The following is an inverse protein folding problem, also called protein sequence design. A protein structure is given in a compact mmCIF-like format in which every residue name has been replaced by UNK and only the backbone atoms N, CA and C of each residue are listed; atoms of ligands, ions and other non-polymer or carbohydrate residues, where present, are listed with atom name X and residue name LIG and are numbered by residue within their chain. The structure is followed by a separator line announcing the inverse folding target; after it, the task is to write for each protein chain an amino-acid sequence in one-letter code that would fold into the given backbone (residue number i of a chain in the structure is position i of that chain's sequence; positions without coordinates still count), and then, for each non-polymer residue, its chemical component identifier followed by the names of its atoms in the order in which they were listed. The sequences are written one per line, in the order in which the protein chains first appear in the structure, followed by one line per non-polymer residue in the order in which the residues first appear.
data_IF_844561570267
#
_entry.id   IF_844561570267
#
_cell.length_a   1.000
_cell.length_b   1.000
_cell.length_c   1.000
_cell.angle_alpha   90.00
_cell.angle_beta   90.00
_cell.angle_gamma   90.00
#
_symmetry.space_group_name_H-M   'P 1'
#
loop_
_entity.id
_entity.type
_entity.pdbx_description
1 polymer ?
#
# COMPACT_ATOMS: atom_id res chain seq x y z
N UNK A 1 -2.04 5.72 19.61
CA UNK A 1 -1.35 4.60 18.52
C UNK A 1 -1.42 5.51 17.55
N UNK A 2 -0.55 5.17 16.73
CA UNK A 2 -0.66 5.36 14.88
C UNK A 2 -1.53 4.09 14.19
N UNK A 3 -1.79 4.93 13.26
CA UNK A 3 -2.41 3.47 12.35
C UNK A 3 -2.33 4.35 10.67
N UNK A 4 -2.14 3.72 9.92
CA UNK A 4 -2.24 4.13 8.26
C UNK A 4 -2.55 3.11 7.87
N UNK A 5 -3.65 4.01 6.81
CA UNK A 5 -4.41 2.87 5.89
C UNK A 5 -3.93 3.32 4.19
N UNK A 6 -3.07 2.21 3.65
CA UNK A 6 -2.51 2.56 2.73
C UNK A 6 -3.35 1.95 1.47
N UNK A 7 -3.60 2.58 0.60
CA UNK A 7 -3.81 2.20 -0.83
C UNK A 7 -2.37 2.29 -1.80
N UNK A 8 -2.23 1.03 -2.21
CA UNK A 8 -1.07 0.93 -3.21
C UNK A 8 -1.55 1.35 -4.86
N UNK A 9 -1.09 1.73 -5.56
CA UNK A 9 -1.14 2.57 -6.66
C UNK A 9 -0.38 2.18 -7.72
N UNK A 10 -1.14 1.96 -9.10
CA UNK A 10 -0.32 1.59 -10.24
C UNK A 10 -0.54 2.32 -11.40
N UNK A 11 0.37 2.75 -12.15
CA UNK A 11 -0.24 3.76 -12.99
C UNK A 11 0.61 3.30 -14.56
N UNK A 12 0.41 2.50 -15.58
CA UNK A 12 0.91 2.01 -16.39
C UNK A 12 0.71 3.08 -18.04
N UNK A 13 0.32 3.80 -17.59
CA UNK A 13 -0.16 4.83 -19.18
C UNK A 13 0.75 5.13 -19.64
N UNK A 14 2.20 4.92 -19.03
CA UNK A 14 3.17 5.33 -20.18
C UNK A 14 3.39 4.00 -20.78
N UNK A 15 2.74 2.79 -21.07
CA UNK A 15 2.82 1.65 -21.83
C UNK A 15 1.85 2.05 -23.13
N UNK A 16 0.88 3.65 -22.99
CA UNK A 16 0.22 3.58 -24.12
C UNK A 16 0.69 4.34 -24.90
N UNK A 17 0.85 4.19 -26.34
CA UNK A 17 1.23 5.21 -27.24
C UNK A 17 1.06 6.85 -27.04
N UNK A 18 0.10 7.05 -27.07
CA UNK A 18 -0.21 8.57 -26.74
C UNK A 18 -0.20 8.63 -25.04
N UNK A 19 0.85 8.31 -24.42
CA UNK A 19 0.39 8.04 -22.85
C UNK A 19 -0.92 8.23 -21.94
N UNK A 20 -2.16 7.93 -22.62
CA UNK A 20 -3.52 7.91 -22.54
C UNK A 20 -3.72 9.35 -21.77
N UNK A 21 -3.00 10.20 -22.39
CA UNK A 21 -2.99 11.86 -21.93
C UNK A 21 -2.02 12.04 -20.10
N UNK A 22 -1.55 11.54 -19.89
CA UNK A 22 -0.91 11.26 -18.67
C UNK A 22 -0.28 12.35 -18.88
N UNK A 23 0.02 13.30 -17.46
CA UNK A 23 0.76 14.27 -17.51
C UNK A 23 2.71 13.98 -17.84
N UNK A 24 3.77 14.26 -18.37
CA UNK A 24 4.59 13.78 -18.41
C UNK A 24 5.87 13.89 -17.37
N UNK A 25 5.78 14.65 -16.62
CA UNK A 25 6.01 14.62 -15.10
C UNK A 25 4.84 14.90 -14.78
N UNK A 26 4.35 13.79 -13.46
CA UNK A 26 4.28 14.91 -11.74
C UNK A 26 5.16 15.52 -11.04
N UNK A 27 5.31 16.81 -11.21
CA UNK A 27 6.21 17.77 -11.25
C UNK A 27 7.19 17.12 -9.42
N UNK A 28 7.74 16.01 -9.11
CA UNK A 28 7.95 15.75 -7.64
C UNK A 28 9.97 16.41 -7.83
N UNK A 29 9.61 17.33 -6.64
CA UNK A 29 11.23 17.50 -6.72
C UNK A 29 11.99 18.72 -7.71
N UNK A 30 10.96 19.33 -8.17
CA UNK A 30 11.59 20.22 -8.50
C UNK A 30 11.10 21.85 -7.60
N UNK A 31 12.02 22.64 -7.20
CA UNK A 31 11.88 24.04 -5.91
C UNK A 31 10.87 24.88 -6.89
N UNK A 32 9.89 24.57 -7.88
CA UNK A 32 9.13 25.58 -8.40
C UNK A 32 7.75 25.39 -7.48
N UNK A 33 7.78 25.89 -6.59
CA UNK A 33 6.08 26.03 -6.07
C UNK A 33 4.79 26.23 -7.17
N UNK A 34 5.33 26.94 -8.61
CA UNK A 34 4.55 26.81 -9.23
C UNK A 34 4.31 25.55 -10.06
N UNK A 35 5.30 24.34 -9.87
CA UNK A 35 4.74 23.20 -11.10
C UNK A 35 3.54 22.28 -10.29
N UNK A 36 2.53 22.21 -11.20
CA UNK A 36 1.30 22.14 -11.12
C UNK A 36 1.72 20.58 -11.07
N UNK A 37 1.21 20.15 -9.60
CA UNK A 37 0.80 18.81 -9.44
C UNK A 37 -0.25 18.67 -9.93
N UNK A 38 -0.22 17.37 -10.19
CA UNK A 38 -1.79 16.70 -10.52
C UNK A 38 -2.89 17.41 -9.81
N UNK A 39 -3.61 18.17 -10.49
CA UNK A 39 -4.91 19.01 -10.00
C UNK A 39 -5.58 18.25 -9.09
N UNK A 40 -6.41 19.35 -8.23
CA UNK A 40 -7.13 17.98 -7.22
C UNK A 40 -6.63 17.85 -6.31
N UNK A 41 -5.23 17.43 -6.05
CA UNK A 41 -4.95 17.54 -5.20
C UNK A 41 -4.25 18.71 -3.90
N UNK A 42 -3.71 18.72 -2.83
CA UNK A 42 -3.05 19.95 -2.01
C UNK A 42 -1.87 20.35 -2.20
N UNK A 43 -0.79 20.85 -1.54
CA UNK A 43 0.91 21.24 -1.99
C UNK A 43 1.11 20.16 -1.72
N UNK A 44 2.64 20.17 -2.61
CA UNK A 44 4.04 19.36 -2.37
C UNK A 44 4.15 19.98 -1.19
N UNK A 45 5.02 18.64 -0.55
CA UNK A 45 5.96 18.80 0.98
C UNK A 45 6.97 18.28 0.81
N UNK A 46 8.23 18.72 1.37
CA UNK A 46 9.54 17.89 1.62
C UNK A 46 9.15 17.30 2.65
N UNK A 47 9.82 15.75 2.80
CA UNK A 47 9.30 15.26 3.89
C UNK A 47 11.09 15.80 4.59
N UNK A 48 11.02 15.56 6.21
CA UNK A 48 11.95 16.66 6.54
C UNK A 48 12.99 14.77 6.79
N UNK A 49 14.19 14.70 6.12
CA UNK A 49 15.41 13.71 6.36
C UNK A 49 15.39 13.10 7.97
N UNK A 50 14.91 12.67 8.00
CA UNK A 50 15.42 11.55 9.46
C UNK A 50 15.49 9.50 8.86
N UNK A 51 16.89 9.44 9.23
CA UNK A 51 17.07 8.09 9.25
C UNK A 51 18.17 7.65 7.74
N UNK A 52 17.71 7.52 6.30
CA UNK A 52 18.27 6.89 5.45
C UNK A 52 18.26 7.27 4.13
N UNK A 53 17.19 8.57 3.89
CA UNK A 53 16.47 8.81 2.44
C UNK A 53 16.60 7.77 1.27
N UNK A 54 15.08 6.86 1.34
CA UNK A 54 14.60 6.39 0.33
C UNK A 54 14.37 7.47 -0.59
N UNK A 55 15.12 6.31 -1.83
CA UNK A 55 14.47 7.17 -2.75
C UNK A 55 13.16 7.29 -3.14
N UNK A 56 12.36 7.94 -3.58
CA UNK A 56 10.86 8.14 -3.81
C UNK A 56 10.53 8.95 -2.64
N UNK A 57 10.76 8.76 -1.43
CA UNK A 57 9.91 9.89 -0.18
C UNK A 57 10.61 10.94 -0.23
N UNK A 58 11.03 11.29 -0.61
CA UNK A 58 11.77 12.82 -0.15
C UNK A 58 10.43 13.84 -0.67
N UNK A 59 9.46 13.65 -1.28
CA UNK A 59 8.37 14.33 -1.52
C UNK A 59 6.81 13.83 -1.25
N UNK A 60 5.94 14.61 -1.01
CA UNK A 60 4.46 13.89 -1.21
C UNK A 60 3.80 15.10 -1.28
N UNK A 61 2.44 14.75 -1.73
CA UNK A 61 1.36 15.48 -2.33
C UNK A 61 0.07 15.35 -1.03
N UNK A 62 -0.07 16.31 -0.54
CA UNK A 62 -1.37 16.37 0.46
C UNK A 62 -2.88 16.13 -0.58
N UNK A 63 -3.72 15.09 0.07
CA UNK A 63 -5.02 14.70 -0.44
C UNK A 63 -6.24 15.63 -0.28
N UNK A 64 -6.20 16.59 0.84
CA UNK A 64 -6.86 17.32 1.32
C UNK A 64 -8.23 17.75 0.34
N UNK A 65 -7.85 18.55 -0.70
CA UNK A 65 -8.73 18.32 -1.84
C UNK A 65 -9.48 16.96 -2.15
N UNK A 66 -8.94 15.95 -2.46
CA UNK A 66 -9.43 14.82 -2.66
C UNK A 66 -9.37 14.29 -1.93
N UNK A 67 -9.53 14.08 -0.54
CA UNK A 67 -10.45 13.29 0.67
C UNK A 67 -10.67 14.06 2.03
N UNK A 68 -12.07 13.63 2.34
CA UNK A 68 -12.70 14.38 3.42
C UNK A 68 -12.83 13.34 4.76
N UNK A 69 -13.07 13.60 5.58
CA UNK A 69 -13.04 12.73 6.87
C UNK A 69 -14.64 13.29 7.15
N UNK A 70 -15.98 12.87 6.69
CA UNK A 70 -17.26 13.06 7.02
C UNK A 70 -17.43 13.64 8.28
N UNK A 71 -17.11 12.57 9.40
CA UNK A 71 -17.54 12.40 10.77
C UNK A 71 -16.07 12.02 11.50
N UNK A 72 -16.19 12.32 13.02
CA UNK A 72 -14.87 12.23 13.76
C UNK A 72 -15.28 10.22 13.83
N UNK A 73 -13.92 9.53 13.71
CA UNK A 73 -14.37 8.25 14.08
C UNK A 73 -14.09 7.78 15.46
N UNK A 74 -14.56 6.66 15.65
CA UNK A 74 -14.73 6.19 17.53
C UNK A 74 -14.28 4.71 17.22
N UNK A 75 -13.55 3.73 17.37
CA UNK A 75 -12.89 3.01 17.36
C UNK A 75 -12.37 2.41 18.80
N UNK A 76 -13.06 1.14 18.97
CA UNK A 76 -13.10 -0.01 20.23
C UNK A 76 -11.58 -0.73 19.79
N UNK A 77 -11.11 -1.00 21.41
CA UNK A 77 -9.85 -1.23 21.76
C UNK A 77 -9.56 -3.24 21.16
N UNK A 78 -11.08 -3.63 21.53
CA UNK A 78 -11.31 -5.25 21.17
C UNK A 78 -13.38 -4.66 21.19
N UNK A 79 -13.95 -5.78 19.97
CA UNK A 79 -15.27 -6.00 20.04
C UNK A 79 -16.46 -5.37 21.45
N UNK A 80 -15.83 -6.44 22.26
CA UNK A 80 -16.75 -6.24 23.65
C UNK A 80 -16.79 -5.10 24.63
N UNK A 81 -15.85 -3.86 24.36
CA UNK A 81 -15.46 -2.96 25.30
C UNK A 81 -17.18 -2.00 24.77
N UNK A 82 -17.36 -1.50 25.37
CA UNK A 82 -18.36 -0.60 25.22
C UNK A 82 -17.94 1.15 24.91
N UNK A 83 -16.98 1.28 26.04
CA UNK A 83 -16.36 2.53 25.58
C UNK A 83 -15.28 2.70 24.19
N UNK A 84 -14.89 3.79 23.43
CA UNK A 84 -14.74 4.00 22.22
C UNK A 84 -13.72 5.01 22.56
N UNK A 85 -12.57 5.30 21.55
CA UNK A 85 -11.49 5.79 21.22
C UNK A 85 -11.81 6.66 20.21
N UNK A 86 -11.40 7.73 20.33
CA UNK A 86 -11.74 8.79 19.28
C UNK A 86 -10.08 8.33 18.26
N UNK A 87 -10.26 8.17 17.23
CA UNK A 87 -9.29 7.64 16.08
C UNK A 87 -9.52 9.16 15.36
N UNK A 88 -8.39 9.66 15.35
CA UNK A 88 -8.28 11.34 14.47
C UNK A 88 -7.52 11.52 13.36
N UNK A 89 -7.44 12.13 12.23
CA UNK A 89 -6.87 11.68 10.45
C UNK A 89 -5.72 13.45 11.30
N UNK A 90 -4.36 12.49 11.03
CA UNK A 90 -2.86 13.66 11.44
C UNK A 90 -2.42 13.74 10.21
N UNK A 91 -2.84 12.79 8.61
CA UNK A 91 -2.70 13.61 7.32
C UNK A 91 -3.01 12.40 6.06
N UNK A 92 -3.17 12.91 4.86
CA UNK A 92 -3.46 12.50 4.16
C UNK A 92 -2.51 12.83 2.65
N UNK A 93 -1.92 11.83 2.53
CA UNK A 93 -0.49 11.88 1.97
C UNK A 93 -1.05 11.08 0.19
N UNK A 94 -0.22 11.58 -0.37
CA UNK A 94 -0.20 10.58 -1.69
C UNK A 94 1.74 10.67 -2.34
N UNK A 95 1.98 9.32 -2.57
CA UNK A 95 3.30 9.21 -2.84
C UNK A 95 3.49 8.43 -4.31
N UNK A 96 4.02 8.78 -5.28
CA UNK A 96 4.06 8.48 -6.39
C UNK A 96 5.77 8.19 -6.74
N UNK A 97 6.57 6.82 -7.50
CA UNK A 97 7.70 6.98 -7.91
C UNK A 97 8.00 8.29 -9.17
N UNK A 98 7.19 8.19 -10.14
CA UNK A 98 7.10 8.56 -11.14
C UNK A 98 7.29 8.32 -12.38
N UNK A 99 7.02 6.89 -12.40
CA UNK A 99 7.02 5.65 -13.21
C UNK A 99 5.92 5.35 -13.71
N UNK A 100 5.85 4.26 -12.32
CA UNK A 100 4.62 3.12 -12.81
C UNK A 100 4.05 2.67 -10.76
N UNK A 101 5.04 3.29 -9.95
CA UNK A 101 3.93 3.01 -8.87
C UNK A 101 3.97 3.94 -7.53
N UNK A 102 2.48 3.85 -6.64
CA UNK A 102 2.35 5.37 -5.97
C UNK A 102 1.47 4.39 -4.98
N UNK A 103 0.99 5.54 -4.04
CA UNK A 103 0.47 5.12 -2.65
C UNK A 103 -0.84 6.04 -2.40
N UNK A 104 -1.85 5.55 -1.83
CA UNK A 104 -2.24 6.63 -0.72
C UNK A 104 -1.94 6.63 0.75
N UNK A 105 -1.58 7.05 1.20
CA UNK A 105 -1.54 6.95 2.76
C UNK A 105 -2.22 7.75 3.76
N UNK A 106 -2.84 7.12 4.51
CA UNK A 106 -4.13 8.33 5.43
C UNK A 106 -3.71 7.73 6.86
N UNK A 107 -2.99 8.71 7.81
CA UNK A 107 -2.40 8.85 8.98
C UNK A 107 -3.74 9.04 10.20
N UNK A 108 -3.73 8.12 10.44
CA UNK A 108 -4.45 8.43 12.18
C UNK A 108 -3.65 7.89 13.53
N UNK A 109 -4.43 8.92 14.49
CA UNK A 109 -3.86 8.75 15.58
C UNK A 109 -5.04 8.59 16.99
N UNK A 110 -4.82 7.69 17.54
CA UNK A 110 -5.80 7.42 19.13
C UNK A 110 -5.36 8.65 19.67
N UNK A 111 -6.22 9.21 20.08
CA UNK A 111 -6.13 10.49 21.03
C UNK A 111 -5.91 9.89 22.43
N UNK A 112 -5.03 10.45 23.08
CA UNK A 112 -4.68 10.02 24.48
C UNK A 112 -5.85 9.71 25.65
N UNK A 113 -6.55 10.98 25.95
CA UNK A 113 -7.40 11.45 26.83
C UNK A 113 -8.63 10.48 26.96
N UNK A 114 -9.24 10.07 25.45
CA UNK A 114 -9.81 8.23 25.27
C UNK A 114 -9.23 7.28 25.52
N UNK A 115 -7.79 7.17 24.96
CA UNK A 115 -7.21 5.53 25.61
C UNK A 115 -7.11 5.91 27.51
N UNK A 116 -6.56 6.87 27.92
CA UNK A 116 -7.02 6.98 29.71
C UNK A 116 -8.28 6.58 30.25
N UNK A 117 -9.11 7.26 29.64
CA UNK A 117 -10.50 6.92 30.15
C UNK A 117 -10.96 5.41 30.09
N UNK A 118 -10.33 4.54 28.80
CA UNK A 118 -10.91 3.44 28.64
C UNK A 118 -10.02 2.65 29.73
N UNK A 119 -8.76 2.87 29.83
CA UNK A 119 -7.88 2.09 30.87
C UNK A 119 -8.48 2.76 32.43
N UNK A 120 -8.90 3.66 32.63
CA UNK A 120 -9.63 4.25 34.09
C UNK A 120 -10.93 3.11 33.97
N UNK A 121 -12.02 3.20 33.13
CA UNK A 121 -13.43 2.72 33.17
C UNK A 121 -12.77 1.07 33.17
N UNK A 122 -12.13 0.26 31.95
CA UNK A 122 -12.03 -1.34 31.91
C UNK A 122 -10.67 -1.35 32.55
N UNK A 123 -9.62 -1.23 32.87
CA UNK A 123 -8.47 -1.66 33.50
C UNK A 123 -7.75 -1.84 32.29
N UNK A 124 -6.81 -2.93 32.79
CA UNK A 124 -5.84 -2.75 31.72
C UNK A 124 -6.26 -3.78 30.04
N UNK A 125 -6.28 -2.62 29.66
CA UNK A 125 -7.29 -2.94 28.02
C UNK A 125 -5.68 -3.64 27.28
N UNK A 126 -5.73 -4.33 26.64
CA UNK A 126 -5.64 -5.10 25.41
C UNK A 126 -6.00 -5.12 24.46
N UNK A 127 -5.09 -4.21 23.38
CA UNK A 127 -6.14 -3.87 22.15
C UNK A 127 -5.78 -4.82 20.64
N UNK A 128 -6.80 -5.24 20.38
CA UNK A 128 -6.62 -6.13 19.04
C UNK A 128 -6.17 -5.02 17.62
N UNK A 129 -4.98 -5.73 17.45
CA UNK A 129 -4.58 -5.03 15.73
C UNK A 129 -5.97 -5.13 14.71
N UNK A 130 -6.24 -6.23 14.62
CA UNK A 130 -7.20 -6.78 13.83
C UNK A 130 -8.44 -6.21 13.62
N UNK A 131 -8.81 -6.11 15.17
CA UNK A 131 -10.62 -5.23 15.03
C UNK A 131 -10.31 -3.89 14.96
N UNK A 132 -9.60 -3.11 15.49
CA UNK A 132 -8.82 -1.42 14.96
C UNK A 132 -9.09 -1.41 13.62
N UNK A 133 -8.34 -2.14 12.62
CA UNK A 133 -8.07 -2.37 11.55
C UNK A 133 -9.61 -2.72 10.77
N UNK A 134 -10.46 -3.25 11.29
CA UNK A 134 -11.58 -3.92 10.97
C UNK A 134 -12.63 -2.71 10.81
N UNK A 135 -12.82 -1.99 12.15
CA UNK A 135 -13.55 -0.93 12.29
C UNK A 135 -12.69 0.59 11.22
N UNK A 136 -11.57 0.60 11.06
CA UNK A 136 -11.25 1.93 10.23
C UNK A 136 -11.75 1.48 9.06
N UNK A 137 -11.38 -0.13 8.30
CA UNK A 137 -11.76 0.03 7.05
C UNK A 137 -13.39 0.17 7.15
N UNK A 138 -14.31 0.00 7.78
CA UNK A 138 -15.79 0.21 7.98
C UNK A 138 -15.97 1.73 8.53
N UNK A 139 -15.00 1.97 8.31
CA UNK A 139 -15.60 3.85 8.26
C UNK A 139 -15.71 4.59 7.16
N UNK A 140 -16.56 5.71 7.23
CA UNK A 140 -17.06 6.20 5.73
C UNK A 140 -15.58 7.20 5.63
N UNK A 141 -15.33 7.36 4.21
CA UNK A 141 -14.49 8.35 3.72
C UNK A 141 -15.34 8.83 2.57
N UNK A 142 -14.83 10.52 2.25
CA UNK A 142 -15.36 10.95 1.49
C UNK A 142 -14.77 11.40 0.11
N UNK A 143 -14.42 10.70 -0.50
CA UNK A 143 -13.89 11.39 -1.86
C UNK A 143 -14.29 12.02 -2.54
N UNK A 144 -13.83 13.75 -3.08
CA UNK A 144 -14.53 14.51 -4.00
C UNK A 144 -13.32 14.62 -5.13
N UNK A 145 -14.14 14.58 -6.85
CA UNK A 145 -13.17 14.51 -7.85
C UNK A 145 -13.30 15.96 -8.46
N UNK A 146 -12.27 15.78 -9.03
CA UNK A 146 -12.49 17.36 -9.85
C UNK A 146 -13.77 17.48 -11.01
N UNK A 147 -14.52 16.69 -10.88
CA UNK A 147 -15.64 16.87 -12.01
C UNK A 147 -17.03 17.09 -11.53
N UNK A 148 -16.53 17.21 -10.08
CA UNK A 148 -17.64 17.57 -9.12
C UNK A 148 -18.30 16.22 -8.82
N UNK A 149 -17.95 14.91 -9.05
CA UNK A 149 -18.40 13.60 -8.19
C UNK A 149 -17.75 13.38 -7.35
N UNK A 150 -18.85 13.16 -6.06
CA UNK A 150 -18.61 13.16 -4.42
C UNK A 150 -19.68 11.66 -3.78
N UNK A 151 -18.16 11.38 -3.46
CA UNK A 151 -18.44 9.52 -3.34
C UNK A 151 -18.46 9.83 -1.78
N UNK A 152 -19.37 9.36 -0.56
CA UNK A 152 -19.21 8.73 0.87
C UNK A 152 -19.35 7.56 1.09
N UNK A 153 -17.99 6.76 1.15
CA UNK A 153 -17.82 5.16 0.95
C UNK A 153 -17.20 4.46 2.31
N UNK A 154 -17.17 3.25 2.51
CA UNK A 154 -16.07 2.57 3.56
C UNK A 154 -15.03 2.70 2.79
N UNK A 155 -13.90 3.13 3.69
CA UNK A 155 -11.95 2.82 3.63
C UNK A 155 -12.06 1.60 2.68
N UNK A 156 -12.84 0.43 3.02
CA UNK A 156 -12.31 -0.64 2.26
C UNK A 156 -13.31 -0.75 0.91
N UNK A 157 -14.17 0.10 0.07
CA UNK A 157 -14.14 0.60 -1.06
C UNK A 157 -13.50 1.57 -1.66
N UNK A 158 -13.10 2.32 -1.23
CA UNK A 158 -12.57 3.41 -1.32
C UNK A 158 -11.53 3.91 -2.71
N UNK A 159 -10.80 2.32 -3.87
CA UNK A 159 -10.37 1.90 -4.30
C UNK A 159 -10.45 2.69 -5.47
N UNK A 160 -11.84 2.91 -6.55
CA UNK A 160 -12.26 2.78 -7.33
C UNK A 160 -12.38 4.34 -7.82
N UNK A 161 -13.00 5.08 -6.61
CA UNK A 161 -13.07 6.66 -6.15
C UNK A 161 -11.68 7.38 -6.21
N UNK A 162 -10.19 6.70 -5.69
CA UNK A 162 -9.02 7.14 -5.12
C UNK A 162 -8.24 6.93 -7.02
N UNK A 163 -8.66 6.05 -7.24
CA UNK A 163 -8.23 5.48 -9.09
C UNK A 163 -8.91 6.99 -9.91
N UNK A 164 -9.90 7.31 -9.95
CA UNK A 164 -10.84 8.07 -10.73
C UNK A 164 -10.21 9.14 -10.68
N UNK A 165 -10.02 9.53 -9.04
CA UNK A 165 -9.63 10.76 -8.92
C UNK A 165 -7.89 11.03 -9.26
N UNK A 166 -7.19 10.19 -9.12
CA UNK A 166 -5.46 10.01 -9.77
C UNK A 166 -6.07 10.50 -11.10
N UNK A 167 -6.77 9.82 -11.61
CA UNK A 167 -6.71 10.01 -13.10
C UNK A 167 -7.14 11.23 -14.01
N UNK A 168 -8.35 11.88 -13.48
CA UNK A 168 -8.58 13.05 -13.30
C UNK A 168 -7.61 14.20 -13.49
N UNK A 169 -7.02 14.01 -12.20
CA UNK A 169 -5.66 14.93 -11.34
C UNK A 169 -4.67 14.62 -12.38
N UNK A 170 -4.23 13.69 -12.78
CA UNK A 170 -2.40 13.53 -13.67
C UNK A 170 -2.95 13.16 -15.06
N UNK A 171 -4.32 14.09 -15.92
CA UNK A 171 -4.39 13.81 -17.25
C UNK A 171 -4.64 15.14 -17.87
N UNK A 172 -3.63 15.52 -18.90
CA UNK A 172 -3.55 16.90 -19.57
C UNK A 172 -5.13 17.02 -19.84
N UNK A 173 -5.61 18.34 -19.30
CA UNK A 173 -7.39 19.17 -19.73
C UNK A 173 -8.01 18.54 -20.90
N UNK A 174 -6.85 18.97 -21.68
CA UNK A 174 -7.20 18.61 -23.23
C UNK A 174 -7.35 17.37 -23.73
N UNK A 175 -6.80 16.25 -22.78
CA UNK A 175 -6.95 14.76 -23.06
C UNK A 175 -8.15 14.30 -22.63
N UNK A 176 -8.59 14.83 -21.23
CA UNK A 176 -9.79 14.56 -20.53
C UNK A 176 -11.14 14.53 -21.21
N UNK A 177 -11.47 14.74 -22.39
CA UNK A 177 -12.44 14.46 -23.63
C UNK A 177 -11.75 13.11 -24.48
N UNK A 178 -10.91 12.91 -24.81
CA UNK A 178 -10.70 11.96 -25.37
C UNK A 178 -10.38 10.30 -24.71
N UNK A 179 -9.90 10.91 -23.25
CA UNK A 179 -10.21 8.96 -23.03
C UNK A 179 -11.23 9.07 -21.74
N UNK A 180 -11.86 7.79 -22.00
CA UNK A 180 -12.69 7.20 -21.17
C UNK A 180 -11.96 6.93 -20.07
N UNK A 181 -12.31 7.74 -18.67
CA UNK A 181 -11.78 7.28 -17.26
C UNK A 181 -11.63 6.10 -16.97
N UNK A 182 -13.44 4.97 -17.21
CA UNK A 182 -12.96 3.97 -17.33
C UNK A 182 -12.17 3.06 -17.79
N UNK A 183 -12.00 3.06 -18.94
CA UNK A 183 -11.41 2.43 -19.95
C UNK A 183 -10.00 2.47 -19.54
N UNK A 184 -9.30 3.51 -19.15
CA UNK A 184 -8.15 3.70 -18.78
C UNK A 184 -8.32 2.78 -17.33
N UNK A 185 -8.35 3.59 -16.49
CA UNK A 185 -8.40 2.49 -14.59
C UNK A 185 -8.66 1.19 -15.32
N UNK A 186 -9.80 0.42 -16.08
CA UNK A 186 -9.33 -0.58 -15.98
C UNK A 186 -8.24 -1.37 -16.62
N UNK A 187 -7.42 -0.69 -17.31
CA UNK A 187 -6.43 -1.26 -18.18
C UNK A 187 -4.56 -0.73 -17.69
N UNK A 188 -4.69 0.57 -17.79
CA UNK A 188 -3.51 1.08 -17.33
C UNK A 188 -3.27 1.54 -15.67
N UNK A 189 -4.69 2.02 -14.94
CA UNK A 189 -4.43 2.31 -13.53
C UNK A 189 -4.91 1.85 -12.91
N UNK A 190 -4.74 0.78 -11.49
CA UNK A 190 -4.96 0.61 -10.70
C UNK A 190 -5.11 0.87 -9.14
N UNK A 191 -5.88 1.27 -8.76
CA UNK A 191 -5.29 0.89 -6.91
C UNK A 191 -5.72 0.12 -6.19
N UNK A 192 -5.01 -0.66 -5.52
CA UNK A 192 -5.67 -1.56 -4.88
C UNK A 192 -6.26 -1.96 -3.38
N UNK A 193 -6.28 -2.87 -3.26
CA UNK A 193 -7.26 -3.20 -1.77
C UNK A 193 -6.48 -2.38 -0.94
N UNK A 194 -6.76 -1.69 0.44
CA UNK A 194 -5.80 -1.17 1.31
C UNK A 194 -5.54 -2.18 2.38
N UNK A 195 -4.35 -2.03 2.48
CA UNK A 195 -3.59 -2.65 3.69
C UNK A 195 -3.66 -1.78 4.92
N UNK A 196 -3.54 -2.04 6.08
CA UNK A 196 -3.36 -1.25 7.44
C UNK A 196 -2.09 -1.60 8.07
N UNK A 197 -0.95 -0.50 8.51
CA UNK A 197 -0.39 -0.25 9.30
C UNK A 197 -0.52 -0.22 10.60
N UNK A 198 0.10 -0.59 11.71
CA UNK A 198 -0.33 -0.21 13.03
C UNK A 198 0.93 -0.08 14.01
N UNK A 199 1.11 1.03 14.31
CA UNK A 199 1.83 1.37 15.44
C UNK A 199 1.34 1.57 16.85
N UNK A 200 1.40 0.47 17.72
CA UNK A 200 1.52 0.60 19.08
C UNK A 200 2.53 1.02 19.52
N UNK A 201 2.36 2.26 20.99
CA UNK A 201 3.38 2.39 22.12
C UNK A 201 2.51 1.46 23.44
N UNK A 202 3.68 1.96 24.55
CA UNK A 202 3.69 1.54 25.56
C UNK A 202 2.39 1.55 26.12
N UNK A 203 1.56 2.83 25.50
CA UNK A 203 -0.04 3.21 26.11
C UNK A 203 -1.36 2.20 25.71
N UNK A 204 -0.72 1.31 24.50
CA UNK A 204 -2.01 0.49 23.73
C UNK A 204 -1.39 -0.67 23.71
N UNK A 205 -0.57 -1.67 24.39
CA UNK A 205 -0.43 -2.69 24.38
C UNK A 205 -1.45 -3.56 23.62
N UNK A 206 -0.83 -4.15 22.57
CA UNK A 206 -1.68 -5.38 21.79
C UNK A 206 -1.80 -6.34 22.65
N UNK A 207 -3.08 -7.26 22.36
CA UNK A 207 -3.02 -8.81 22.43
C UNK A 207 -2.59 -9.64 21.86
N UNK A 208 -1.48 -11.05 22.22
CA UNK A 208 -1.45 -11.92 21.34
C UNK A 208 -2.16 -12.48 20.49
N UNK A 209 -2.70 -12.11 19.46
CA UNK A 209 -3.52 -12.54 18.44
C UNK A 209 -3.43 -14.23 17.83
N UNK A 210 -3.73 -14.59 17.68
CA UNK A 210 -3.59 -16.82 17.40
C UNK A 210 -3.31 -16.40 16.14
N UNK A 211 -3.51 -15.75 14.97
CA UNK A 211 -3.43 -15.92 13.88
C UNK A 211 -2.34 -14.52 13.62
N UNK A 212 -1.67 -14.70 14.40
CA UNK A 212 -0.47 -13.61 13.79
C UNK A 212 0.78 -14.15 13.37
N UNK A 213 1.64 -13.80 11.70
CA UNK A 213 2.77 -14.27 11.70
C UNK A 213 3.86 -13.27 11.66
N UNK A 214 5.18 -13.77 12.57
CA UNK A 214 6.05 -13.04 13.17
C UNK A 214 7.12 -12.66 11.55
N UNK A 215 6.94 -11.28 11.15
CA UNK A 215 7.67 -10.76 10.38
C UNK A 215 9.23 -10.36 10.76
N UNK A 216 9.36 -10.03 11.51
CA UNK A 216 10.53 -9.86 11.86
C UNK A 216 10.43 -9.85 13.54
N UNK A 217 12.02 -9.82 14.10
CA UNK A 217 11.73 -10.08 15.62
C UNK A 217 13.75 -10.08 16.28
N UNK A 218 13.27 -8.72 17.29
CA UNK A 218 14.74 -9.02 18.01
C UNK A 218 14.24 -8.17 19.32
N UNK A 219 15.51 -7.79 20.13
CA UNK A 219 15.47 -7.36 21.23
C UNK A 219 14.82 -5.98 21.28
N UNK A 220 14.79 -5.28 20.25
CA UNK A 220 14.81 -3.84 19.50
C UNK A 220 13.47 -3.68 18.67
N UNK A 221 12.71 -4.39 17.85
CA UNK A 221 12.06 -4.32 16.84
C UNK A 221 11.18 -5.91 16.43
N UNK A 222 10.23 -5.71 17.19
CA UNK A 222 9.28 -6.58 16.41
C UNK A 222 7.74 -6.58 15.38
N UNK A 223 8.29 -7.30 14.09
CA UNK A 223 7.30 -7.07 13.35
C UNK A 223 6.47 -7.62 13.60
N UNK A 224 5.17 -7.70 13.15
CA UNK A 224 3.83 -9.59 12.60
C UNK A 224 3.11 -9.00 11.51
N UNK A 225 2.54 -9.76 11.00
CA UNK A 225 1.70 -9.71 10.17
C UNK A 225 0.14 -10.32 10.81
N UNK A 226 -0.80 -9.66 10.56
CA UNK A 226 -2.15 -10.50 10.87
C UNK A 226 -3.09 -9.99 9.43
N UNK A 227 -4.47 -10.52 9.85
CA UNK A 227 -5.73 -10.58 9.25
C UNK A 227 -6.26 -9.91 9.77
N UNK A 228 -6.82 -8.96 9.30
CA UNK A 228 -8.23 -8.19 9.49
C UNK A 228 -9.54 -8.46 8.52
N UNK A 229 -10.64 -8.29 8.79
CA UNK A 229 -11.47 -9.10 7.41
C UNK A 229 -13.20 -8.78 8.79
N UNK A 230 -14.73 -8.95 7.55
CA UNK A 230 -15.59 -8.66 7.39
C UNK A 230 -15.85 -10.23 6.94
N UNK A 231 -17.04 -10.93 6.82
CA UNK A 231 -17.38 -12.50 6.41
C UNK A 231 -17.31 -12.78 4.83
N UNK A 232 -17.27 -11.32 4.23
CA UNK A 232 -16.39 -10.81 2.72
C UNK A 232 -15.50 -10.66 2.48
N UNK A 233 -14.50 -10.16 3.35
CA UNK A 233 -13.16 -9.49 2.89
C UNK A 233 -12.03 -9.36 3.88
N UNK A 234 -11.12 -9.97 3.56
CA UNK A 234 -9.76 -9.66 4.15
C UNK A 234 -8.78 -8.83 3.98
N UNK A 235 -8.07 -8.29 4.59
CA UNK A 235 -7.19 -7.01 4.32
C UNK A 235 -6.03 -6.95 5.32
N UNK A 236 -4.55 -6.78 4.81
CA UNK A 236 -3.57 -7.08 5.32
C UNK A 236 -3.58 -5.83 6.66
N UNK A 237 -2.99 -6.65 7.95
CA UNK A 237 -2.51 -5.74 8.89
C UNK A 237 -1.17 -5.72 9.18
N UNK A 238 -0.25 -4.88 9.28
CA UNK A 238 1.35 -4.96 9.63
C UNK A 238 0.86 -4.39 11.08
N UNK A 239 2.15 -4.99 12.28
CA UNK A 239 1.90 -4.38 13.33
C UNK A 239 3.13 -4.22 13.74
N UNK A 240 3.79 -3.40 14.77
CA UNK A 240 4.70 -2.95 15.42
C UNK A 240 4.17 -2.28 17.02
N UNK A 241 4.41 -3.42 17.78
CA UNK A 241 4.25 -3.25 19.46
C UNK A 241 5.81 -2.11 19.69
N UNK A 242 5.42 -1.14 20.26
CA UNK A 242 6.80 -0.82 20.41
C UNK A 242 7.13 -0.20 22.02
N UNK A 243 7.87 -0.44 22.55
CA UNK A 243 8.33 0.40 23.94
C UNK A 243 8.27 1.75 23.94
N UNK A 244 8.43 2.43 22.85
CA UNK A 244 7.96 4.05 22.93
C UNK A 244 7.02 4.18 23.27
N UNK A 245 6.68 5.87 23.59
CA UNK A 245 5.23 6.47 23.49
C UNK A 245 4.55 6.56 22.59
N UNK A 246 3.10 6.90 22.60
CA UNK A 246 2.33 6.85 21.03
C UNK A 246 2.99 8.26 20.31
N UNK A 247 3.53 9.01 20.57
CA UNK A 247 3.75 10.35 20.22
C UNK A 247 5.27 10.34 19.26
N UNK A 248 5.71 9.25 19.61
CA UNK A 248 7.57 8.86 19.12
C UNK A 248 7.19 7.66 18.36
N UNK A 249 8.57 7.82 17.36
CA UNK A 249 8.76 6.23 16.34
C UNK A 249 10.12 6.00 16.34
N UNK A 250 10.56 5.12 16.67
CA UNK A 250 12.27 5.02 16.48
C UNK A 250 12.56 5.32 15.24
N UNK A 251 13.84 5.45 14.59
CA UNK A 251 14.25 5.15 13.47
C UNK A 251 14.09 4.03 12.77
N UNK A 252 14.67 2.79 13.51
CA UNK A 252 14.29 1.14 13.03
C UNK A 252 12.34 1.09 13.12
N UNK A 253 11.63 1.34 13.56
CA UNK A 253 9.61 1.35 13.12
C UNK A 253 9.86 2.14 12.39
N UNK A 254 10.35 3.33 11.83
CA UNK A 254 10.12 4.26 11.17
C UNK A 254 10.52 3.42 9.40
N UNK A 255 11.70 2.73 9.68
CA UNK A 255 12.56 1.98 8.61
C UNK A 255 11.93 1.25 8.16
N UNK A 256 11.44 0.28 9.42
CA UNK A 256 10.13 -0.68 9.10
C UNK A 256 9.24 -0.53 7.88
N UNK A 257 8.71 0.34 8.71
CA UNK A 257 7.26 0.67 8.35
C UNK A 257 7.38 1.16 6.41
N UNK A 258 8.37 1.93 6.51
CA UNK A 258 8.67 2.40 5.15
C UNK A 258 9.04 1.13 4.17
N UNK A 259 9.80 0.94 4.86
CA UNK A 259 10.12 -0.52 3.73
C UNK A 259 9.36 -1.64 3.54
N UNK A 260 8.53 -2.48 4.24
CA UNK A 260 7.44 -2.71 4.27
C UNK A 260 6.29 -2.20 3.22
N UNK A 261 6.27 -1.01 3.60
CA UNK A 261 5.19 -0.24 2.95
C UNK A 261 5.55 -0.11 1.27
N UNK A 262 6.73 -0.08 0.80
CA UNK A 262 7.41 0.17 -0.20
C UNK A 262 7.69 -0.66 -0.78
N UNK A 263 7.81 -2.09 -0.54
CA UNK A 263 7.69 -4.01 -1.08
C UNK A 263 6.23 -3.45 -1.37
N UNK A 264 5.22 -3.71 -0.78
CA UNK A 264 4.29 -3.74 -0.94
C UNK A 264 3.25 -3.09 -1.94
N UNK A 265 3.63 -1.86 -2.18
CA UNK A 265 2.99 -0.89 -2.86
C UNK A 265 3.57 -1.29 -4.43
N UNK A 266 4.98 -1.54 -4.39
CA UNK A 266 5.61 -1.82 -5.68
C UNK A 266 5.40 -3.55 -6.12
N UNK A 267 4.83 -4.47 -5.17
CA UNK A 267 4.19 -5.90 -5.65
C UNK A 267 3.01 -4.93 -6.31
N UNK A 268 2.16 -5.05 -5.39
CA UNK A 268 0.88 -4.62 -6.27
C UNK A 268 1.12 -3.85 -7.47
N UNK A 269 1.72 -3.14 -8.27
CA UNK A 269 2.25 -2.46 -9.27
C UNK A 269 2.44 -3.56 -10.20
N UNK A 270 3.48 -4.25 -9.70
CA UNK A 270 3.63 -5.18 -10.66
C UNK A 270 2.61 -6.63 -10.82
N UNK A 271 1.87 -7.10 -10.05
CA UNK A 271 0.66 -7.97 -9.48
C UNK A 271 -0.07 -6.98 -10.75
N UNK A 272 -0.43 -6.03 -10.89
CA UNK A 272 -1.21 -5.56 -11.59
C UNK A 272 -0.57 -5.23 -13.05
N UNK A 273 0.50 -5.09 -13.39
CA UNK A 273 0.84 -5.10 -14.75
C UNK A 273 0.81 -6.21 -15.42
N UNK A 274 1.64 -7.72 -14.76
CA UNK A 274 1.19 -8.94 -15.13
C UNK A 274 -0.21 -9.47 -15.24
N UNK A 275 -1.23 -9.04 -14.34
CA UNK A 275 -2.72 -9.04 -14.89
C UNK A 275 -3.05 -8.66 -16.58
N UNK A 276 -2.45 -7.29 -16.79
CA UNK A 276 -3.26 -6.62 -17.69
C UNK A 276 -1.88 -7.30 -18.81
N UNK A 277 -1.28 -7.68 -18.63
CA UNK A 277 -0.32 -8.52 -19.96
C UNK A 277 -1.22 -9.98 -19.87
N UNK A 278 -1.39 -10.62 -18.67
CA UNK A 278 -2.33 -12.28 -19.16
C UNK A 278 -3.46 -11.80 -19.76
N UNK A 279 -4.31 -10.99 -19.59
CA UNK A 279 -5.60 -10.41 -20.08
C UNK A 279 -4.90 -10.17 -21.47
N UNK A 280 -4.22 -10.00 -22.51
CA UNK A 280 -3.90 -9.74 -23.52
C UNK A 280 -4.13 -7.96 -24.18
N UNK A 281 -4.70 -7.03 -23.00
CA UNK A 281 -4.65 -5.87 -22.64
C UNK A 281 -3.18 -4.84 -23.24
N UNK A 282 -2.55 -5.00 -22.60
CA UNK A 282 -1.14 -4.37 -22.78
C UNK A 282 -0.23 -5.46 -23.48
N UNK A 283 0.84 -5.04 -24.73
CA UNK A 283 1.75 -5.58 -25.69
C UNK A 283 2.73 -5.67 -24.66
N UNK A 284 3.31 -6.58 -24.26
CA UNK A 284 4.92 -6.83 -24.00
C UNK A 284 5.76 -5.51 -23.30
N UNK A 285 6.48 -6.27 -22.51
CA UNK A 285 7.81 -5.73 -21.56
C UNK A 285 8.77 -4.61 -21.59
N UNK A 286 8.95 -4.22 -22.46
CA UNK A 286 10.88 -3.67 -22.62
C UNK A 286 10.36 -2.32 -22.22
N UNK A 287 9.23 -1.58 -21.77
CA UNK A 287 9.35 -0.27 -21.18
C UNK A 287 9.37 -0.21 -19.70
N UNK A 288 9.30 -1.72 -18.83
CA UNK A 288 9.07 -1.11 -17.60
C UNK A 288 9.54 -2.43 -17.24
N UNK A 289 10.79 -3.59 -17.65
CA UNK A 289 11.90 -4.21 -17.39
C UNK A 289 12.88 -3.55 -16.54
N UNK A 290 13.41 -2.47 -17.23
CA UNK A 290 14.32 -1.66 -16.54
C UNK A 290 13.62 -0.71 -14.92
N UNK A 291 12.32 -0.50 -14.97
CA UNK A 291 12.14 0.26 -13.70
C UNK A 291 11.85 -0.93 -12.30
N UNK A 292 11.44 -2.25 -13.20
CA UNK A 292 11.07 -3.75 -12.36
C UNK A 292 12.79 -4.25 -12.07
N UNK A 293 13.62 -3.81 -13.20
CA UNK A 293 14.69 -4.60 -12.77
C UNK A 293 16.10 -3.98 -11.29
N UNK A 294 15.54 -2.70 -11.78
CA UNK A 294 16.09 -1.88 -11.01
C UNK A 294 15.42 -1.24 -9.56
N UNK A 295 14.35 -2.24 -9.32
CA UNK A 295 13.72 -2.30 -7.83
C UNK A 295 14.09 -3.84 -7.86
N UNK A 296 14.13 -4.59 -8.51
CA UNK A 296 14.77 -6.18 -7.44
C UNK A 296 16.28 -6.42 -7.03
N UNK A 297 17.08 -5.75 -8.30
CA UNK A 297 18.25 -5.08 -7.73
C UNK A 297 18.21 -4.05 -6.69
N UNK A 298 17.72 -2.97 -6.57
CA UNK A 298 17.83 -2.27 -5.21
C UNK A 298 17.16 -3.05 -3.66
N UNK A 299 15.94 -4.01 -4.05
CA UNK A 299 16.12 -4.94 -3.29
C UNK A 299 16.89 -6.08 -2.88
N UNK A 300 17.20 -6.63 -3.90
CA UNK A 300 18.52 -7.51 -3.76
C UNK A 300 20.08 -7.02 -3.32
N UNK A 301 20.15 -5.96 -3.81
CA UNK A 301 21.50 -4.92 -3.30
C UNK A 301 21.36 -4.66 -2.34
N UNK A 302 20.58 -5.00 -1.51
CA UNK A 302 21.17 -4.11 0.21
C UNK A 302 21.65 -4.44 1.04
N UNK A 303 23.64 -3.80 0.56
CA UNK A 303 24.41 -4.03 0.65
C UNK A 303 24.73 -2.79 1.69
N UNK A 304 25.51 -2.94 2.77
CA UNK A 304 25.62 -1.69 3.83
C UNK A 304 26.88 -0.98 3.46
N UNK A 305 27.23 0.21 3.63
CA UNK A 305 28.50 1.04 3.53
C UNK A 305 29.62 0.37 4.23
N UNK A 306 30.55 -0.12 3.85
CA UNK A 306 31.54 -0.48 4.19
C UNK A 306 32.09 0.15 5.49
N UNK A 307 32.19 -0.21 6.83
CA UNK A 307 32.44 0.16 7.74
C UNK A 307 31.32 1.09 8.98
N UNK A 308 30.25 1.15 8.01
CA UNK A 308 29.01 1.87 8.59
C UNK A 308 27.86 0.67 9.20
N UNK A 309 28.50 0.81 10.71
CA UNK A 309 27.50 -0.59 11.88
C UNK A 309 26.32 -0.33 11.55
N UNK A 310 25.42 1.06 11.46
CA UNK A 310 24.13 1.35 11.50
C UNK A 310 23.35 0.93 10.23
N UNK A 311 23.95 1.00 9.13
CA UNK A 311 23.85 1.00 8.00
C UNK A 311 23.91 -0.96 7.50
N UNK A 312 24.83 -1.23 8.12
CA UNK A 312 24.89 -2.82 8.31
C UNK A 312 23.30 -3.62 8.68
N UNK A 313 23.28 -2.86 10.13
CA UNK A 313 22.36 -3.49 10.59
C UNK A 313 20.67 -3.03 10.00
N UNK A 314 20.78 -2.04 9.73
CA UNK A 314 19.62 -1.65 8.34
C UNK A 314 19.37 -2.64 7.46
N UNK A 315 20.58 -3.12 6.37
CA UNK A 315 19.94 -3.27 5.37
C UNK A 315 19.79 -5.38 6.20
N UNK A 316 20.65 -5.62 6.82
CA UNK A 316 20.54 -6.94 7.53
C UNK A 316 18.58 -7.27 8.03
N UNK A 317 18.09 -6.12 8.67
CA UNK A 317 16.46 -6.10 9.20
C UNK A 317 15.98 -5.95 7.75
N UNK A 318 16.23 -5.24 6.73
CA UNK A 318 15.73 -5.05 5.59
C UNK A 318 15.38 -6.82 4.90
N UNK A 319 16.58 -7.45 4.53
CA UNK A 319 16.85 -8.58 4.35
C UNK A 319 15.84 -9.61 4.67
N UNK A 320 16.12 -9.80 6.22
CA UNK A 320 15.15 -10.57 6.65
C UNK A 320 13.66 -10.64 6.92
N UNK A 321 13.17 -9.07 6.87
CA UNK A 321 11.69 -8.39 6.31
C UNK A 321 11.26 -9.55 5.09
N UNK A 322 12.22 -8.85 4.22
CA UNK A 322 11.90 -9.37 2.33
C UNK A 322 11.84 -11.53 2.73
N UNK A 323 12.67 -11.42 3.33
CA UNK A 323 12.39 -13.22 3.12
C UNK A 323 11.87 -13.59 4.10
N UNK A 324 10.60 -12.96 4.64
CA UNK A 324 9.64 -13.16 5.14
C UNK A 324 8.56 -13.26 5.38
N UNK A 325 8.47 -12.09 3.97
CA UNK A 325 7.33 -11.77 3.45
C UNK A 325 6.90 -12.46 2.40
N UNK A 326 5.76 -12.16 1.67
CA UNK A 326 5.45 -13.18 0.94
C UNK A 326 5.59 -12.96 -0.32
N UNK A 327 7.01 -11.81 -0.90
CA UNK A 327 7.36 -10.99 -1.62
C UNK A 327 9.03 -12.04 -2.36
N UNK A 328 9.03 -12.65 -2.71
CA UNK A 328 10.15 -13.19 -3.41
C UNK A 328 10.49 -12.22 -4.74
N UNK A 329 11.96 -11.85 -4.71
CA UNK A 329 12.51 -10.81 -5.58
C UNK A 329 12.48 -11.62 -6.91
N UNK A 330 13.20 -13.00 -6.75
CA UNK A 330 13.88 -14.08 -7.33
C UNK A 330 12.59 -14.41 -8.53
N UNK A 331 11.61 -14.95 -7.61
CA UNK A 331 10.41 -15.67 -8.35
C UNK A 331 9.93 -14.48 -9.06
N UNK A 332 9.71 -13.33 -8.85
CA UNK A 332 9.25 -11.84 -9.76
C UNK A 332 9.94 -11.41 -10.84
N UNK A 333 11.21 -11.99 -10.88
CA UNK A 333 11.97 -11.86 -11.75
C UNK A 333 12.67 -12.83 -12.76
N UNK A 334 12.09 -14.38 -12.56
CA UNK A 334 11.98 -15.30 -12.88
C UNK A 334 10.30 -15.20 -14.00
N UNK A 335 9.27 -14.72 -13.04
CA UNK A 335 7.83 -15.17 -13.68
C UNK A 335 7.73 -13.20 -15.22
N UNK A 336 8.87 -12.76 -14.88
CA UNK A 336 9.08 -11.56 -16.08
C UNK A 336 9.67 -12.23 -17.12
N UNK A 337 10.55 -12.94 -16.54
CA UNK A 337 11.90 -13.45 -17.81
C UNK A 337 10.66 -14.19 -18.66
N UNK A 338 10.41 -15.07 -17.77
CA UNK A 338 9.22 -15.89 -18.63
C UNK A 338 8.02 -15.60 -19.09
N UNK A 339 7.71 -14.43 -18.82
CA UNK A 339 6.56 -14.11 -19.13
C UNK A 339 6.87 -12.70 -20.76
N UNK A 340 8.25 -12.21 -20.86
CA UNK A 340 8.88 -11.49 -21.25
C UNK A 340 9.27 -11.83 -22.58
N UNK A 341 9.83 -13.36 -22.09
CA UNK A 341 10.53 -14.33 -23.01
C UNK A 341 9.34 -14.30 -24.42
N UNK A 342 9.53 -13.73 -25.65
CA UNK A 342 8.78 -13.69 -26.67
C UNK A 342 8.35 -15.71 -26.95
N UNK A 343 7.54 -16.10 -26.29
CA UNK A 343 7.27 -17.61 -25.98
C UNK A 343 7.57 -18.20 -27.74
N UNK A 344 8.52 -18.86 -28.02
CA UNK A 344 8.56 -19.60 -29.43
C UNK A 344 7.66 -20.66 -29.87
N UNK A 345 6.63 -20.71 -28.59
CA UNK A 345 5.49 -21.81 -28.67
C UNK A 345 4.41 -20.45 -29.26
N UNK A 346 4.71 -19.33 -28.71
CA UNK A 346 3.24 -18.33 -29.15
C UNK A 346 3.16 -18.04 -30.86
N UNK A 347 4.29 -18.53 -31.20
CA UNK A 347 4.41 -18.59 -33.01
C UNK A 347 3.96 -19.47 -33.48
N UNK A 348 3.81 -20.97 -32.97
CA UNK A 348 3.26 -21.88 -33.51
C UNK A 348 1.98 -22.49 -33.39
N UNK A 349 1.20 -22.14 -31.81
CA UNK A 349 -0.05 -22.73 -31.53
C UNK A 349 -0.91 -21.42 -31.66
N UNK A 350 -0.83 -20.38 -32.22
CA UNK A 350 -1.98 -18.73 -32.45
C UNK A 350 -2.88 -19.84 -33.52
N UNK A 351 -4.12 -20.22 -32.64
CA UNK A 351 -5.03 -20.94 -32.99
C UNK A 351 -6.36 -21.93 -32.46
N UNK A 352 -5.86 -22.50 -31.56
CA UNK A 352 -6.62 -23.64 -30.81
C UNK A 352 -5.99 -23.35 -29.24
N UNK A 353 -7.46 -23.09 -28.36
CA UNK A 353 -7.47 -23.58 -26.99
C UNK A 353 -8.25 -22.05 -26.08
N UNK A 354 -9.30 -21.61 -27.09
CA UNK A 354 -10.22 -20.85 -26.63
C UNK A 354 -11.23 -21.54 -25.35
N UNK A 355 -10.64 -22.35 -24.29
CA UNK A 355 -11.54 -22.65 -22.90
C UNK A 355 -10.57 -23.88 -21.56
N UNK A 356 -10.09 -22.11 -21.20
CA UNK A 356 -9.83 -22.74 -20.30
C UNK A 356 -9.87 -21.41 -18.93
N UNK A 357 -10.82 -20.63 -18.92
CA UNK A 357 -10.97 -19.52 -18.03
C UNK A 357 -12.32 -19.84 -17.08
N UNK A 358 -12.12 -19.54 -16.10
CA UNK A 358 -12.82 -19.68 -14.94
C UNK A 358 -12.82 -20.18 -13.70
N UNK A 359 -11.56 -20.87 -13.62
CA UNK A 359 -10.88 -21.50 -12.13
C UNK A 359 -9.79 -20.35 -11.69
N UNK A 360 -9.40 -19.63 -12.77
CA UNK A 360 -8.55 -19.05 -12.43
C UNK A 360 -8.22 -18.24 -11.34
N UNK A 361 -9.70 -16.92 -11.59
CA UNK A 361 -9.93 -16.42 -11.14
C UNK A 361 -10.68 -16.44 -9.83
N UNK A 362 -11.09 -17.56 -9.41
CA UNK A 362 -11.45 -18.15 -7.96
C UNK A 362 -10.08 -18.51 -6.97
N UNK A 363 -9.34 -19.46 -8.32
CA UNK A 363 -8.38 -19.51 -7.61
C UNK A 363 -7.32 -19.14 -7.43
N UNK A 364 -6.92 -17.82 -8.08
CA UNK A 364 -6.19 -16.67 -7.53
C UNK A 364 -6.33 -15.48 -6.07
N UNK A 365 -7.72 -15.44 -6.73
CA UNK A 365 -8.56 -14.79 -5.03
C UNK A 365 -8.25 -15.80 -3.88
N UNK A 366 -8.72 -17.41 -4.19
CA UNK A 366 -8.14 -18.18 -3.73
C UNK A 366 -6.86 -18.40 -3.30
N UNK A 367 -5.77 -18.21 -4.20
CA UNK A 367 -4.50 -18.25 -3.74
C UNK A 367 -3.88 -17.67 -2.77
N UNK A 368 -4.02 -16.42 -3.00
CA UNK A 368 -3.80 -15.46 -1.67
C UNK A 368 -4.50 -15.56 -0.44
N UNK A 369 -5.88 -15.98 -0.77
CA UNK A 369 -6.51 -16.71 0.69
C UNK A 369 -6.36 -17.97 1.20
N UNK A 370 -5.94 -18.67 0.15
CA UNK A 370 -5.37 -20.42 0.51
C UNK A 370 -3.83 -20.43 0.54
N UNK A 371 -3.21 -19.82 0.03
CA UNK A 371 -1.95 -20.01 0.65
C UNK A 371 -1.91 -19.66 2.18
N UNK A 372 -3.24 -18.98 2.65
CA UNK A 372 -3.47 -18.87 4.57
C UNK A 372 -4.46 -19.86 4.94
N UNK A 373 -4.69 -20.47 4.25
CA UNK A 373 -5.98 -21.16 4.66
C UNK A 373 -4.92 -22.46 4.50
N UNK A 374 -4.72 -22.94 4.26
CA UNK A 374 -4.13 -24.43 4.02
C UNK A 374 -2.60 -24.22 4.96
N UNK A 375 -1.78 -23.22 4.80
CA UNK A 375 -0.90 -22.98 5.84
C UNK A 375 -1.44 -22.87 7.50
N UNK A 376 -2.42 -22.93 7.54
CA UNK A 376 -2.87 -22.52 8.87
C UNK A 376 -3.91 -23.79 8.94
N UNK A 377 -4.61 -24.55 8.43
CA UNK A 377 -4.55 -25.75 8.49
C UNK A 377 -3.90 -26.47 8.97
N UNK A 378 -2.40 -26.88 8.36
CA UNK A 378 -1.75 -28.35 8.62
C UNK A 378 -0.44 -27.47 9.85
N UNK A 379 -1.08 -28.07 11.14
CA UNK A 379 -0.02 -28.35 12.04
C UNK A 379 -0.20 -30.09 12.64
N UNK A 380 0.80 -30.84 12.92
CA UNK A 380 2.14 -30.39 13.53
C UNK A 380 3.42 -30.50 12.87
#
# INVERSE_FOLDING_TARGET
MYFSIIFPLADLRNLHHERAGRLERPAWGQSDPQAKFARGFGEIHTRTKSGSGYPGENYYADCNNLIRYPTQYFLRPIQKLQRAIVAYPIYRRFYFDGEMSGRFELGFRLNDGSIDEVAFSEGNVKYSAEELAAQILQENVRIELLDGRKFTQPFSAAAPALRDGWILSSTKNAALKSFELEKIGKTYVGVGSPFVFIRSGRETNLQKDRQRRQLFGDENLEIFLSRSGTQKQSFDVAAIPSVASLSDETPRERLARLFYTQVRVLSYAHSFYLRQVASGKLSGPRSIEPAIQALLERLSSLEPVEGNREDELACHEMAEILRRTDINPSQLATEIDNLVKPGFFRRWFGGIFGYADRKVDIAVEAAAASATTHLLSSGP
#
